data_IF_512358377434
#
_entry.id   IF_512358377434
#
_cell.length_a   1.000
_cell.length_b   1.000
_cell.length_c   1.000
_cell.angle_alpha   90.00
_cell.angle_beta   90.00
_cell.angle_gamma   90.00
#
_symmetry.space_group_name_H-M   'P 1'
#
loop_
_entity.id
_entity.type
_entity.pdbx_description
1 polymer ?
#
# COMPACT_ATOMS: atom_id res chain seq x y z
N UNK A 1 4.66 -1.50 14.17
CA UNK A 1 4.66 -0.66 14.93
C UNK A 1 3.58 0.85 14.25
N UNK A 2 4.39 1.00 13.35
CA UNK A 2 3.84 1.89 12.33
C UNK A 2 2.48 2.21 11.83
N UNK A 3 1.95 1.10 11.43
CA UNK A 3 0.19 0.70 11.43
C UNK A 3 -0.37 0.89 12.82
N UNK A 4 0.31 -0.08 14.02
CA UNK A 4 -0.50 0.20 15.35
C UNK A 4 -0.90 1.60 15.56
N UNK A 5 0.34 2.41 15.77
CA UNK A 5 0.70 3.83 15.93
C UNK A 5 -0.27 4.71 15.22
N UNK A 6 -0.43 4.34 13.35
CA UNK A 6 -1.64 4.91 13.20
C UNK A 6 -3.11 4.77 13.82
N UNK A 7 -3.23 3.31 14.09
CA UNK A 7 -4.66 2.88 14.57
C UNK A 7 -5.13 3.28 15.47
N UNK A 8 -3.88 3.66 16.67
CA UNK A 8 -4.05 4.34 17.93
C UNK A 8 -3.97 6.06 17.71
N UNK A 9 -3.55 6.35 16.96
CA UNK A 9 -3.54 8.07 16.65
C UNK A 9 -4.98 8.03 16.37
N UNK A 10 -5.74 7.36 15.13
CA UNK A 10 -7.07 7.71 14.86
C UNK A 10 -8.37 7.35 15.94
N UNK A 11 -7.84 6.70 16.91
CA UNK A 11 -8.65 6.01 18.09
C UNK A 11 -9.44 4.94 17.31
N UNK A 12 -9.07 3.94 16.57
CA UNK A 12 -9.64 2.59 16.03
C UNK A 12 -9.06 1.61 16.81
N UNK A 13 -10.18 1.16 17.70
CA UNK A 13 -10.17 0.00 18.48
C UNK A 13 -9.68 -1.32 17.22
N UNK A 14 -10.19 -1.64 16.22
CA UNK A 14 -10.36 -2.51 15.54
C UNK A 14 -10.68 -2.30 13.93
N UNK A 15 -10.07 -2.44 12.86
CA UNK A 15 -10.12 -2.84 11.86
C UNK A 15 -10.06 -3.90 10.75
N UNK A 16 -10.80 -3.66 9.19
CA UNK A 16 -10.62 -4.31 8.47
C UNK A 16 -9.75 -4.52 7.72
N UNK A 17 -8.46 -5.11 7.12
CA UNK A 17 -7.02 -5.00 6.69
C UNK A 17 -7.40 -5.74 5.44
N UNK A 18 -7.37 -4.16 4.74
CA UNK A 18 -6.40 -4.45 2.90
C UNK A 18 -5.45 -4.02 2.41
N UNK A 19 -4.69 -5.37 1.99
CA UNK A 19 -3.02 -4.96 1.48
C UNK A 19 -3.09 -5.22 0.64
N UNK A 20 -2.23 -4.74 -0.58
CA UNK A 20 -2.00 -5.19 -2.00
C UNK A 20 -0.34 -5.39 -1.77
N UNK A 21 0.08 -6.35 -2.18
CA UNK A 21 1.46 -6.77 -3.05
C UNK A 21 2.35 -6.60 -1.25
N UNK A 22 3.02 -5.75 -1.04
CA UNK A 22 3.86 -5.70 -0.15
C UNK A 22 2.75 -4.98 1.71
N UNK A 23 1.59 -4.43 1.15
CA UNK A 23 0.92 -3.92 1.91
C UNK A 23 -0.47 -5.33 2.30
N UNK A 24 -0.18 -6.41 1.68
CA UNK A 24 -0.69 -7.65 1.86
C UNK A 24 -0.05 -7.92 3.03
N UNK A 25 1.56 -8.07 2.50
CA UNK A 25 2.58 -8.59 3.63
C UNK A 25 2.57 -7.84 5.33
N UNK A 26 2.09 -6.55 5.04
CA UNK A 26 2.11 -5.96 6.44
C UNK A 26 1.13 -6.96 6.98
N UNK A 27 0.00 -6.20 6.23
CA UNK A 27 -1.49 -7.14 7.00
C UNK A 27 -1.42 -8.50 7.93
N UNK A 28 -0.20 -9.47 6.98
CA UNK A 28 -0.49 -10.88 7.48
C UNK A 28 0.28 -10.56 8.91
N UNK A 29 1.53 -9.68 9.19
CA UNK A 29 1.95 -9.37 10.42
C UNK A 29 1.40 -8.55 11.41
N UNK A 30 0.52 -7.76 10.94
CA UNK A 30 -0.71 -7.16 11.95
C UNK A 30 -1.51 -7.88 12.50
N UNK A 31 -2.59 -8.75 11.06
CA UNK A 31 -2.99 -9.74 11.92
C UNK A 31 -2.20 -11.16 12.52
N UNK A 32 -1.39 -11.18 12.03
CA UNK A 32 -0.65 -12.66 13.20
C UNK A 32 -0.22 -12.04 14.54
N UNK A 33 -0.01 -10.99 14.82
CA UNK A 33 0.85 -10.08 15.74
C UNK A 33 0.02 -9.36 16.91
N UNK A 34 -0.84 -8.91 16.38
CA UNK A 34 -2.26 -8.07 17.02
C UNK A 34 -3.27 -8.59 16.47
N UNK A 35 -4.08 -9.68 16.89
CA UNK A 35 -5.13 -10.31 16.16
C UNK A 35 -6.20 -9.76 16.68
N UNK A 36 -6.25 -8.99 18.47
CA UNK A 36 -6.94 -7.80 18.73
C UNK A 36 -7.47 -6.71 17.80
N UNK A 37 -6.39 -6.24 17.23
CA UNK A 37 -6.79 -5.44 16.36
C UNK A 37 -7.73 -5.26 14.73
N UNK A 38 -7.39 -6.72 14.50
CA UNK A 38 -8.09 -6.85 12.72
C UNK A 38 -8.98 -7.87 12.87
N UNK A 39 -10.10 -7.23 12.26
CA UNK A 39 -11.84 -7.64 12.36
C UNK A 39 -11.72 -9.08 10.74
N UNK A 40 -10.52 -8.62 9.95
CA UNK A 40 -10.57 -9.33 8.70
C UNK A 40 -9.62 -8.81 8.34
N UNK A 41 -8.99 -9.88 7.21
CA UNK A 41 -7.27 -9.70 6.54
C UNK A 41 -7.97 -9.98 5.40
N UNK A 42 -7.78 -8.70 4.00
CA UNK A 42 -7.53 -9.13 2.67
C UNK A 42 -5.85 -8.90 2.34
N UNK A 43 -5.77 -10.08 1.68
CA UNK A 43 -4.21 -10.38 1.73
C UNK A 43 -4.43 -10.33 -0.26
N UNK A 44 -3.65 -8.96 -1.01
CA UNK A 44 -4.07 -9.15 -2.58
C UNK A 44 -2.37 -9.18 -2.87
N UNK A 45 -2.77 -9.60 -3.85
CA UNK A 45 -1.00 -10.16 -4.72
C UNK A 45 0.13 -10.31 -4.02
N UNK A 46 0.10 -10.93 -2.97
CA UNK A 46 0.99 -10.59 -1.88
C UNK A 46 1.78 -12.25 -1.79
N UNK A 47 2.89 -12.66 -0.88
CA UNK A 47 3.24 -13.89 -0.61
C UNK A 47 3.63 -13.94 0.70
N UNK A 48 3.86 -15.55 0.95
CA UNK A 48 4.11 -15.72 2.31
C UNK A 48 5.68 -15.51 2.83
N UNK A 49 6.53 -15.34 2.00
CA UNK A 49 7.88 -15.15 2.27
C UNK A 49 8.46 -16.54 1.99
N UNK A 50 8.16 -17.64 1.36
CA UNK A 50 8.12 -18.84 1.58
C UNK A 50 9.22 -19.19 0.48
N UNK A 51 10.39 -19.31 0.67
CA UNK A 51 12.10 -19.47 0.20
C UNK A 51 12.07 -20.36 -1.35
N UNK A 52 10.99 -21.14 -1.56
CA UNK A 52 10.70 -22.32 -3.02
C UNK A 52 10.97 -21.12 -3.98
N UNK A 53 12.04 -21.37 -5.10
CA UNK A 53 11.59 -20.58 -6.36
C UNK A 53 10.70 -20.62 -6.96
N UNK A 54 9.71 -21.47 -6.86
CA UNK A 54 8.58 -21.10 -7.87
C UNK A 54 7.37 -20.35 -7.24
N UNK A 55 7.60 -20.43 -6.02
CA UNK A 55 6.95 -19.39 -5.42
C UNK A 55 7.32 -17.92 -4.79
N UNK A 56 8.52 -17.99 -4.76
CA UNK A 56 9.02 -16.39 -4.18
C UNK A 56 9.52 -15.80 -5.37
N UNK A 57 9.97 -16.04 -6.68
CA UNK A 57 10.15 -15.42 -7.48
C UNK A 57 9.09 -15.64 -8.80
N UNK A 58 8.43 -14.37 -9.41
CA UNK A 58 7.64 -14.14 -11.06
C UNK A 58 9.09 -14.38 -12.33
N UNK A 59 8.33 -13.59 -13.11
CA UNK A 59 9.09 -13.41 -14.12
C UNK A 59 10.69 -12.91 -13.99
N UNK A 60 11.39 -13.14 -14.60
CA UNK A 60 12.80 -11.85 -14.42
C UNK A 60 12.68 -10.74 -15.09
N UNK A 61 11.96 -10.69 -15.88
CA UNK A 61 11.53 -9.31 -16.43
C UNK A 61 10.64 -8.29 -16.04
N UNK A 62 9.67 -9.03 -14.57
CA UNK A 62 9.27 -7.93 -14.13
C UNK A 62 10.05 -7.63 -12.89
N UNK A 63 10.54 -8.63 -11.99
CA UNK A 63 11.43 -8.28 -11.37
C UNK A 63 13.03 -7.14 -11.58
N UNK A 64 13.36 -7.03 -13.30
CA UNK A 64 13.94 -6.24 -13.39
C UNK A 64 13.24 -4.98 -13.68
N UNK A 65 11.77 -4.90 -13.73
CA UNK A 65 11.12 -3.41 -13.86
C UNK A 65 11.26 -3.07 -12.70
N UNK A 66 10.79 -3.56 -11.56
CA UNK A 66 10.60 -3.30 -10.42
C UNK A 66 11.76 -2.39 -10.02
N UNK A 67 12.78 -3.31 -10.30
CA UNK A 67 14.50 -3.12 -9.44
C UNK A 67 14.99 -1.99 -10.38
N UNK A 68 14.47 -1.37 -11.48
CA UNK A 68 15.57 -0.53 -11.96
C UNK A 68 14.91 0.91 -11.58
N UNK A 69 16.55 1.83 -11.28
CA UNK A 69 16.39 2.68 -10.80
C UNK A 69 15.67 4.48 -11.42
N UNK A 70 14.87 4.73 -10.25
CA UNK A 70 13.84 5.55 -10.88
C UNK A 70 14.14 6.74 -11.48
N UNK A 71 13.79 7.53 -12.28
CA UNK A 71 13.92 9.08 -12.85
C UNK A 71 14.27 9.62 -11.50
N UNK A 72 14.70 10.92 -11.72
CA UNK A 72 14.66 12.01 -11.02
C UNK A 72 13.50 12.64 -10.34
N UNK A 73 13.28 12.48 -9.36
CA UNK A 73 12.10 12.99 -8.70
C UNK A 73 11.35 14.23 -8.92
N UNK A 74 12.05 15.16 -9.10
CA UNK A 74 11.68 16.50 -10.13
C UNK A 74 11.33 16.48 -11.57
N UNK A 75 11.35 15.33 -12.00
CA UNK A 75 11.06 15.02 -13.75
C UNK A 75 9.76 14.66 -13.65
N UNK A 76 8.92 15.14 -12.81
CA UNK A 76 7.33 14.15 -13.43
C UNK A 76 7.25 13.69 -14.85
N UNK A 77 7.45 14.14 -15.63
CA UNK A 77 6.92 13.28 -17.02
C UNK A 77 7.93 12.50 -16.89
N UNK A 78 9.24 12.09 -17.04
CA UNK A 78 10.12 10.68 -16.89
C UNK A 78 9.34 9.94 -15.67
N UNK A 79 8.98 10.38 -14.79
CA UNK A 79 8.36 9.61 -13.91
C UNK A 79 7.20 8.91 -14.30
N UNK A 80 6.36 9.50 -15.03
CA UNK A 80 5.14 8.67 -15.21
C UNK A 80 5.25 8.35 -16.46
N UNK A 81 6.13 7.97 -17.51
CA UNK A 81 6.69 6.92 -18.42
C UNK A 81 7.42 6.15 -17.67
N UNK A 82 7.69 6.39 -16.71
CA UNK A 82 8.78 5.02 -16.07
C UNK A 82 7.71 4.18 -15.03
N UNK A 83 6.23 4.93 -14.95
CA UNK A 83 5.42 4.02 -14.31
C UNK A 83 4.58 3.48 -15.49
N UNK A 84 4.14 3.97 -16.48
CA UNK A 84 3.51 3.49 -17.44
C UNK A 84 4.50 1.96 -18.20
N UNK A 85 5.77 2.67 -18.44
CA UNK A 85 6.74 1.19 -18.64
C UNK A 85 6.86 -0.29 -17.33
N UNK A 86 6.83 0.31 -16.39
CA UNK A 86 6.62 -0.76 -15.22
C UNK A 86 5.48 -1.51 -15.48
N UNK A 87 4.62 -0.58 -15.58
CA UNK A 87 2.60 -1.23 -15.19
C UNK A 87 2.65 -1.85 -16.54
N UNK A 88 3.10 -1.34 -18.24
CA UNK A 88 3.10 -2.04 -19.05
C UNK A 88 3.73 -3.72 -18.97
N UNK A 89 4.51 -3.96 -18.14
CA UNK A 89 5.09 -5.09 -17.53
C UNK A 89 4.59 -6.13 -16.67
N UNK A 90 4.28 -5.49 -15.65
CA UNK A 90 3.82 -6.37 -14.69
C UNK A 90 2.23 -6.24 -14.65
N UNK A 91 1.32 -5.05 -15.48
CA UNK A 91 0.07 -5.08 -15.10
C UNK A 91 -0.74 -6.23 -15.56
N UNK A 92 -2.10 -6.53 -15.37
CA UNK A 92 -2.72 -7.48 -16.67
C UNK A 92 -2.66 -7.49 -17.91
N UNK A 93 -2.67 -8.91 -18.60
CA UNK A 93 -2.27 -8.71 -20.00
C UNK A 93 -3.68 -8.42 -20.70
N UNK A 94 -4.81 -9.37 -19.97
CA UNK A 94 -6.27 -9.13 -20.72
C UNK A 94 -7.19 -7.73 -20.09
N UNK A 95 -6.33 -6.84 -19.90
CA UNK A 95 -6.29 -5.75 -19.45
C UNK A 95 -6.16 -4.55 -19.87
N UNK A 96 -4.30 -4.68 -21.02
CA UNK A 96 -3.78 -3.88 -21.00
C UNK A 96 -4.08 -2.51 -22.06
N UNK A 97 -5.49 -2.66 -22.67
CA UNK A 97 -6.24 -1.79 -23.05
C UNK A 97 -6.77 -0.61 -22.31
N UNK A 98 -6.41 -0.83 -20.94
CA UNK A 98 -6.79 -0.11 -19.91
C UNK A 98 -5.32 1.03 -19.66
N UNK A 99 -4.79 0.38 -19.64
CA UNK A 99 -3.44 1.61 -19.26
C UNK A 99 -3.67 2.47 -19.44
N UNK A 100 -3.67 3.30 -20.92
CA UNK A 100 -3.61 4.55 -20.65
C UNK A 100 -4.52 5.21 -20.15
N UNK A 101 -5.32 4.49 -19.57
CA UNK A 101 -6.76 5.23 -18.57
C UNK A 101 -5.91 5.36 -17.62
N UNK A 102 -5.28 4.90 -16.91
CA UNK A 102 -4.14 4.96 -15.55
C UNK A 102 -3.39 5.69 -15.45
N UNK A 103 -3.20 6.93 -17.15
CA UNK A 103 -2.25 7.57 -16.88
C UNK A 103 -2.43 9.13 -15.99
N UNK A 104 -3.41 9.78 -15.53
CA UNK A 104 -3.58 10.24 -14.68
C UNK A 104 -3.74 10.27 -13.27
N UNK A 105 -3.99 8.37 -13.04
CA UNK A 105 -3.31 8.33 -11.48
C UNK A 105 -1.95 7.98 -11.57
N UNK A 106 -1.11 8.03 -12.56
CA UNK A 106 0.70 7.89 -12.31
C UNK A 106 1.35 9.59 -12.18
N UNK A 107 -0.18 10.35 -12.93
CA UNK A 107 0.54 11.62 -12.71
C UNK A 107 0.21 12.09 -11.19
N UNK A 108 -0.83 11.70 -11.08
CA UNK A 108 -1.15 12.34 -9.14
C UNK A 108 -0.23 11.67 -8.40
N UNK A 109 0.50 10.26 -8.55
CA UNK A 109 1.31 9.37 -7.86
C UNK A 109 2.87 10.43 -8.03
N UNK A 110 3.19 11.00 -9.41
CA UNK A 110 4.29 11.50 -9.40
C UNK A 110 4.42 12.65 -8.71
N UNK A 111 3.62 13.77 -8.65
CA UNK A 111 3.53 15.15 -7.77
C UNK A 111 3.39 14.77 -6.46
N UNK A 112 2.90 13.66 -5.94
CA UNK A 112 2.85 13.42 -4.37
C UNK A 112 4.02 13.22 -4.10
N UNK A 113 4.76 12.91 -5.26
CA UNK A 113 6.94 12.31 -5.02
C UNK A 113 6.92 10.71 -4.59
N UNK A 114 8.19 10.60 -5.13
CA UNK A 114 8.81 9.90 -5.95
C UNK A 114 9.97 9.68 -4.87
N UNK A 115 10.16 8.71 -3.57
CA UNK A 115 11.27 8.83 -3.18
C UNK A 115 12.08 7.67 -3.72
N UNK A 116 13.47 7.80 -4.64
CA UNK A 116 13.88 7.27 -5.25
C UNK A 116 14.66 5.86 -4.60
N UNK A 117 15.18 6.00 -3.34
CA UNK A 117 15.83 4.71 -2.73
C UNK A 117 14.19 3.88 -1.85
N UNK A 118 13.04 4.39 -1.96
CA UNK A 118 12.35 3.92 -1.63
C UNK A 118 12.02 2.19 -1.78
N UNK A 119 11.93 2.17 -3.27
CA UNK A 119 11.89 0.50 -3.44
C UNK A 119 12.68 -0.21 -3.06
N UNK A 120 14.32 0.08 -2.86
CA UNK A 120 15.09 -0.44 -2.21
C UNK A 120 15.43 -0.82 -0.89
N UNK A 121 14.73 0.06 -0.10
CA UNK A 121 14.43 -0.49 1.01
C UNK A 121 13.33 -1.18 1.51
N UNK A 122 11.99 -0.99 0.74
CA UNK A 122 10.62 -1.85 0.47
C UNK A 122 11.38 -3.15 0.13
N UNK A 123 11.94 -3.79 -0.92
CA UNK A 123 13.14 -4.80 -0.97
C UNK A 123 13.41 -5.59 -0.20
N UNK A 124 14.41 -4.90 0.51
CA UNK A 124 15.76 -5.08 1.59
C UNK A 124 14.70 -5.43 2.84
N UNK A 125 13.47 -5.11 3.50
CA UNK A 125 13.08 -5.27 4.27
C UNK A 125 11.79 -6.75 3.93
N UNK A 126 11.17 -6.67 2.75
CA UNK A 126 11.00 -8.00 2.64
C UNK A 126 11.83 -9.29 2.41
N UNK A 127 13.01 -9.03 2.30
CA UNK A 127 13.90 -9.98 2.28
C UNK A 127 14.33 -10.13 3.63
N UNK A 128 14.57 -8.99 4.82
CA UNK A 128 14.68 -8.94 6.20
C UNK A 128 13.77 -10.13 6.90
N UNK A 129 12.29 -9.87 6.39
CA UNK A 129 11.47 -10.12 7.41
C UNK A 129 11.70 -12.03 6.89
N UNK A 130 11.74 -12.55 5.55
CA UNK A 130 11.77 -13.56 5.00
C UNK A 130 10.86 -14.46 5.05
N UNK A 131 10.62 -15.89 5.56
CA UNK A 131 9.78 -16.71 5.75
C UNK A 131 8.56 -16.55 6.28
N UNK A 132 7.52 -16.36 6.48
CA UNK A 132 6.14 -16.13 7.65
C UNK A 132 5.12 -16.79 7.82
N UNK A 133 5.38 -18.22 7.11
CA UNK A 133 4.43 -19.27 6.93
C UNK A 133 4.13 -20.01 8.50
N UNK A 134 4.97 -20.05 9.37
CA UNK A 134 4.83 -20.13 10.66
C UNK A 134 3.87 -19.13 11.60
N UNK A 135 4.45 -17.45 11.07
CA UNK A 135 3.67 -16.40 11.43
C UNK A 135 1.82 -16.39 11.10
N UNK A 136 1.49 -16.86 9.53
CA UNK A 136 0.76 -17.19 9.30
C UNK A 136 -0.51 -17.82 9.59
N UNK A 137 0.34 -19.14 9.97
CA UNK A 137 -0.71 -20.39 11.15
C UNK A 137 -1.26 -19.59 12.34
N UNK A 138 -0.59 -18.13 12.34
CA UNK A 138 -1.38 -18.05 14.19
C UNK A 138 -2.43 -17.29 13.87
N UNK A 139 -2.79 -16.74 12.68
CA UNK A 139 -3.77 -15.82 12.04
C UNK A 139 -5.15 -16.82 12.28
N UNK A 140 -6.04 -15.50 13.50
CA UNK A 140 -7.45 -16.33 13.49
C UNK A 140 -8.36 -15.32 12.45
N UNK A 141 -8.26 -13.82 12.37
CA UNK A 141 -9.01 -13.17 11.42
C UNK A 141 -9.34 -14.01 10.30
N UNK A 142 -10.38 -13.59 9.94
CA UNK A 142 -11.23 -14.35 8.56
C UNK A 142 -10.26 -13.60 7.66
N UNK A 143 -10.21 -14.76 6.63
CA UNK A 143 -8.94 -14.17 5.37
C UNK A 143 -9.36 -14.86 3.96
N UNK A 144 -9.22 -13.80 3.37
CA UNK A 144 -9.33 -13.48 1.66
C UNK A 144 -8.38 -13.60 0.86
N UNK A 145 -7.80 -14.02 0.14
CA UNK A 145 -6.78 -13.78 -0.46
C UNK A 145 -7.14 -13.95 -1.79
N UNK A 146 -7.00 -12.80 -2.52
CA UNK A 146 -6.94 -12.26 -4.47
C UNK A 146 -5.91 -12.19 -5.11
N UNK A 147 -5.54 -13.07 -5.84
CA UNK A 147 -4.66 -13.28 -6.53
C UNK A 147 -4.87 -13.26 -8.16
N UNK A 148 -3.63 -12.99 -8.71
CA UNK A 148 -4.22 -12.71 -10.22
C UNK A 148 -3.89 -13.96 -10.71
N UNK A 149 -4.28 -14.55 -11.82
CA UNK A 149 -3.61 -15.60 -12.67
C UNK A 149 -2.45 -15.79 -13.47
N UNK A 150 -2.28 -14.34 -13.95
CA UNK A 150 -1.29 -14.37 -14.70
C UNK A 150 -0.24 -12.77 -13.86
N UNK A 151 -0.01 -12.80 -13.13
CA UNK A 151 0.85 -12.27 -11.92
C UNK A 151 2.00 -12.57 -12.56
N UNK A 152 2.90 -11.32 -13.34
CA UNK A 152 4.30 -11.64 -13.71
C UNK A 152 5.34 -11.55 -12.57
N UNK A 153 4.74 -10.55 -11.45
CA UNK A 153 5.65 -10.41 -9.92
C UNK A 153 5.64 -10.98 -9.08
N UNK A 154 4.38 -11.54 -9.03
CA UNK A 154 4.15 -12.44 -7.96
C UNK A 154 3.01 -13.50 -8.24
N UNK A 155 3.80 -14.96 -8.38
CA UNK A 155 3.15 -15.85 -9.16
C UNK A 155 2.09 -16.49 -8.11
N UNK A 156 1.03 -16.45 -8.92
CA UNK A 156 -0.09 -17.58 -8.06
C UNK A 156 -0.02 -18.52 -7.27
N UNK A 157 1.27 -19.06 -7.62
CA UNK A 157 1.73 -20.06 -6.64
C UNK A 157 1.73 -19.52 -5.22
N UNK A 158 2.30 -17.96 -5.15
CA UNK A 158 2.45 -17.33 -3.79
C UNK A 158 1.26 -17.43 -3.17
N UNK A 159 0.14 -17.08 -3.73
CA UNK A 159 -1.76 -16.47 -3.67
C UNK A 159 -2.08 -18.21 -2.88
N UNK A 160 -1.41 -18.91 -3.82
CA UNK A 160 -2.05 -20.36 -2.94
C UNK A 160 -1.28 -20.81 -1.94
N UNK A 161 0.32 -20.76 -1.33
CA UNK A 161 0.82 -21.09 -0.86
C UNK A 161 0.09 -19.97 0.59
N UNK A 162 -0.15 -18.65 0.61
CA UNK A 162 -0.23 -17.97 1.15
C UNK A 162 -1.59 -18.73 1.88
N UNK A 163 -2.84 -18.78 1.34
CA UNK A 163 -3.64 -19.60 1.69
C UNK A 163 -3.62 -20.53 1.92
N UNK A 164 -3.21 -21.38 1.63
CA UNK A 164 -2.69 -22.85 2.82
C UNK A 164 -2.04 -22.90 3.68
N UNK A 165 -1.42 -21.27 4.31
CA UNK A 165 -0.90 -20.90 5.57
C UNK A 165 -2.06 -20.49 6.34
N UNK A 166 -2.95 -20.07 6.51
CA UNK A 166 -3.68 -19.57 6.80
C UNK A 166 -4.79 -20.11 7.22
N UNK A 167 -5.40 -20.47 8.19
CA UNK A 167 -6.52 -21.77 8.80
C UNK A 167 -7.82 -20.88 8.32
N UNK A 168 -8.47 -21.45 7.31
CA UNK A 168 -9.73 -20.79 6.69
C UNK A 168 -9.76 -19.90 6.11
N UNK A 169 -8.59 -19.78 5.59
CA UNK A 169 -8.79 -18.94 4.47
C UNK A 169 -9.39 -19.08 3.30
N UNK A 170 -10.15 -18.35 2.52
CA UNK A 170 -10.49 -18.19 1.17
C UNK A 170 -9.87 -17.90 0.14
N UNK A 171 -9.43 -18.73 -0.91
CA UNK A 171 -8.97 -17.76 -2.24
C UNK A 171 -9.45 -18.16 -3.63
N UNK A 172 -9.58 -16.20 -3.80
CA UNK A 172 -10.32 -16.32 -5.76
C UNK A 172 -8.78 -16.07 -6.58
N UNK A 173 -9.10 -16.56 -7.28
CA UNK A 173 -7.83 -16.26 -8.50
C UNK A 173 -8.52 -15.51 -9.61
N UNK A 174 -7.95 -14.32 -10.21
CA UNK A 174 -8.84 -14.11 -10.92
C UNK A 174 -7.68 -13.73 -12.36
N UNK A 175 -8.67 -14.42 -13.43
CA UNK A 175 -8.08 -14.42 -14.53
C UNK A 175 -7.53 -13.41 -15.10
N UNK A 176 -6.95 -12.88 -16.04
CA UNK A 176 -6.56 -12.39 -16.87
C UNK A 176 -5.56 -11.15 -16.03
N UNK A 177 -5.74 -11.46 -14.59
CA UNK A 177 -5.46 -10.49 -13.74
C UNK A 177 -3.95 -10.32 -13.46
N UNK A 178 -2.99 -9.56 -14.06
CA UNK A 178 -1.98 -9.30 -13.28
C UNK A 178 -1.29 -8.83 -11.49
N UNK A 179 -0.18 -7.84 -11.83
CA UNK A 179 0.10 -7.05 -10.78
C UNK A 179 -0.17 -5.78 -10.42
N UNK A 180 -1.41 -5.45 -11.31
CA UNK A 180 -1.89 -4.22 -11.16
C UNK A 180 -3.67 -4.07 -10.59
N UNK A 181 -4.20 -3.21 -10.48
CA UNK A 181 -5.88 -2.65 -10.24
C UNK A 181 -6.19 -2.00 -11.47
N UNK A 182 -6.53 -2.96 -12.69
CA UNK A 182 -7.34 -2.03 -13.87
C UNK A 182 -8.87 -1.56 -13.79
N UNK A 183 -8.98 -0.27 -14.31
CA UNK A 183 -10.58 0.29 -13.90
C UNK A 183 -11.88 -0.79 -13.56
N UNK A 184 -11.82 -1.86 -14.91
CA UNK A 184 -12.89 -2.90 -14.75
C UNK A 184 -12.79 -3.76 -13.59
N UNK A 185 -11.15 -4.28 -13.15
CA UNK A 185 -11.53 -5.15 -12.14
C UNK A 185 -11.42 -4.55 -10.31
N UNK A 186 -11.16 -3.28 -10.86
CA UNK A 186 -11.07 -2.70 -9.44
C UNK A 186 -12.59 -2.87 -9.02
N UNK A 187 -13.48 -2.75 -9.38
CA UNK A 187 -14.93 -2.62 -9.51
C UNK A 187 -15.48 -3.89 -8.37
N UNK A 188 -14.68 -5.08 -9.38
CA UNK A 188 -15.01 -6.36 -9.09
C UNK A 188 -14.50 -6.89 -7.61
N UNK A 189 -13.31 -6.58 -7.81
CA UNK A 189 -12.15 -6.75 -6.23
C UNK A 189 -13.03 -5.54 -5.04
N UNK A 190 -12.86 -4.12 -5.40
CA UNK A 190 -14.28 -3.78 -4.13
C UNK A 190 -15.39 -4.70 -3.80
N UNK A 191 -15.84 -4.71 -4.41
CA UNK A 191 -17.45 -5.52 -3.90
C UNK A 191 -16.84 -6.75 -3.38
N UNK A 192 -16.02 -7.78 -3.66
CA UNK A 192 -15.26 -8.90 -3.04
C UNK A 192 -14.93 -8.52 -1.94
N UNK A 193 -13.87 -7.49 -1.57
CA UNK A 193 -13.34 -6.98 -0.33
C UNK A 193 -14.58 -6.43 0.62
N UNK A 194 -15.77 -6.00 0.12
CA UNK A 194 -16.86 -5.46 0.75
C UNK A 194 -17.95 -6.79 1.27
N UNK A 195 -17.63 -7.30 0.43
CA UNK A 195 -18.74 -8.45 0.85
C UNK A 195 -17.65 -9.65 2.49
N UNK A 196 -16.54 -9.57 1.84
CA UNK A 196 -15.68 -10.14 3.06
C UNK A 196 -15.57 -9.28 4.39
N UNK A 197 -15.58 -8.21 4.31
CA UNK A 197 -15.90 -7.51 5.87
C UNK A 197 -17.11 -7.23 5.83
N UNK A 198 -18.50 -7.43 5.36
CA UNK A 198 -19.51 -7.74 5.90
C UNK A 198 -19.74 -8.66 6.70
N UNK A 199 -19.11 -9.70 6.01
CA UNK A 199 -19.21 -10.80 6.42
C UNK A 199 -18.22 -11.57 7.44
N UNK A 200 -17.35 -11.00 7.96
CA UNK A 200 -16.22 -11.29 8.88
C UNK A 200 -17.04 -10.51 9.94
N UNK A 201 -17.77 -9.39 9.99
CA UNK A 201 -18.78 -8.67 11.34
C UNK A 201 -19.36 -9.78 12.32
N UNK A 202 -18.93 -9.15 13.17
CA UNK A 202 -20.46 -10.08 14.65
C UNK A 202 -21.21 -9.29 14.21
N UNK A 203 -22.77 -10.18 14.01
CA UNK A 203 -23.86 -9.52 13.65
C UNK A 203 -24.10 -8.38 14.99
N UNK A 204 -23.64 -7.41 14.61
CA UNK A 204 -24.34 -6.15 15.44
C UNK A 204 -25.79 -5.80 15.41
N UNK A 205 -26.41 -5.68 16.32
CA UNK A 205 -28.08 -5.25 16.33
C UNK A 205 -28.13 -4.32 15.69
N UNK A 206 -29.18 -3.47 14.58
CA UNK A 206 -29.55 -2.90 13.41
C UNK A 206 -28.92 -1.55 14.10
N UNK A 207 -29.32 -1.16 15.01
CA UNK A 207 -29.25 0.46 16.04
C UNK A 207 -28.05 0.78 15.76
N UNK A 208 -26.68 0.04 16.00
CA UNK A 208 -25.76 0.70 15.69
C UNK A 208 -25.22 0.52 14.01
N UNK A 209 -25.87 0.26 13.11
CA UNK A 209 -25.38 -0.06 11.39
C UNK A 209 -25.83 1.24 11.08
N UNK A 210 -26.89 1.61 11.66
CA UNK A 210 -27.17 2.81 11.09
C UNK A 210 -26.57 4.40 11.67
N UNK A 211 -25.47 4.66 12.33
CA UNK A 211 -24.82 5.54 13.26
C UNK A 211 -23.59 4.77 12.33
N UNK A 212 -22.95 4.16 11.77
CA UNK A 212 -21.72 3.69 11.15
C UNK A 212 -22.07 3.88 10.20
N UNK A 213 -22.92 3.90 9.38
CA UNK A 213 -23.57 3.96 7.62
C UNK A 213 -23.47 5.24 7.29
N UNK A 214 -23.59 6.28 8.42
CA UNK A 214 -23.88 7.78 8.45
C UNK A 214 -22.46 8.44 8.43
N UNK A 215 -21.43 7.55 9.58
CA UNK A 215 -20.16 8.29 9.29
C UNK A 215 -19.74 7.87 8.08
N UNK A 216 -20.04 6.81 7.79
CA UNK A 216 -18.95 6.28 6.34
C UNK A 216 -19.56 7.27 5.45
N UNK A 217 -21.07 7.54 5.16
CA UNK A 217 -21.51 8.66 4.13
C UNK A 217 -21.00 9.73 4.36
N UNK A 218 -20.81 10.49 5.64
CA UNK A 218 -19.75 11.58 5.97
C UNK A 218 -18.95 11.74 5.63
N UNK A 219 -18.11 10.88 5.76
CA UNK A 219 -16.40 10.33 5.25
C UNK A 219 -16.52 10.23 3.83
N UNK A 220 -17.46 9.88 3.03
CA UNK A 220 -17.13 9.81 1.63
C UNK A 220 -17.76 11.19 1.53
N UNK A 221 -18.58 11.44 1.38
CA UNK A 221 -18.71 12.94 0.72
C UNK A 221 -17.72 14.01 1.24
N UNK A 222 -17.06 13.92 2.34
CA UNK A 222 -15.44 14.78 2.27
C UNK A 222 -14.57 14.34 1.41
N UNK A 223 -14.54 13.15 0.55
CA UNK A 223 -13.60 12.84 -0.74
C UNK A 223 -14.65 13.18 -2.50
N UNK A 224 -15.90 13.17 -2.11
CA UNK A 224 -16.78 13.96 -3.26
C UNK A 224 -16.65 15.32 -3.34
N UNK A 225 -15.99 16.27 -2.39
CA UNK A 225 -15.76 17.65 -2.18
C UNK A 225 -15.03 17.91 -3.65
N UNK A 226 -15.97 18.71 -4.53
CA UNK A 226 -15.45 19.13 -6.10
C UNK A 226 -14.07 19.84 -5.65
N UNK A 227 -13.13 19.67 -6.53
CA UNK A 227 -11.95 20.51 -6.83
C UNK A 227 -12.21 21.92 -6.89
N UNK A 228 -13.24 22.51 -6.75
CA UNK A 228 -13.50 23.83 -7.19
C UNK A 228 -13.62 25.00 -6.71
N UNK A 229 -12.63 24.71 -5.65
CA UNK A 229 -12.48 26.48 -4.78
C UNK A 229 -10.74 26.24 -4.74
N UNK A 230 -9.90 26.10 -5.62
CA UNK A 230 -8.90 26.66 -5.57
C UNK A 230 -9.00 28.03 -6.24
N UNK A 231 -9.17 28.60 -6.05
CA UNK A 231 -9.00 30.29 -6.65
C UNK A 231 -7.56 30.68 -6.76
N UNK A 232 -6.97 31.18 -7.61
CA UNK A 232 -5.88 31.61 -7.92
C UNK A 232 -5.37 32.76 -6.77
N UNK A 233 -4.29 32.32 -6.06
CA UNK A 233 -3.28 33.28 -5.17
C UNK A 233 -2.63 34.14 -6.00
N UNK A 234 -3.02 35.57 -6.25
CA UNK A 234 -1.77 36.27 -7.29
C UNK A 234 -0.47 36.47 -6.87
N UNK A 235 0.00 36.29 -7.75
CA UNK A 235 1.28 36.07 -7.62
C UNK A 235 2.18 37.77 -7.25
N UNK A 236 2.83 37.61 -6.28
CA UNK A 236 2.91 39.44 -5.90
C UNK A 236 3.09 39.13 -4.38
N UNK A 237 4.47 39.41 -3.74
CA UNK A 237 5.42 39.83 -2.86
C UNK A 237 6.69 39.21 -2.92
N UNK A 238 7.86 39.78 -2.70
CA UNK A 238 9.26 38.90 -2.09
C UNK A 238 9.17 38.85 -0.90
N UNK A 239 9.08 37.56 -0.58
CA UNK A 239 9.90 37.09 1.31
C UNK A 239 10.71 37.72 1.42
N UNK A 240 10.89 39.07 1.96
CA UNK A 240 11.85 39.26 3.03
C UNK A 240 12.97 38.29 3.77
N UNK A 241 14.21 38.60 3.10
CA UNK A 241 15.22 37.26 4.21
C UNK A 241 15.28 37.73 5.86
N UNK A 242 14.75 37.15 6.44
CA UNK A 242 15.18 37.05 8.04
C UNK A 242 16.76 37.53 7.84
N UNK A 243 16.80 38.61 8.69
CA UNK A 243 17.76 39.63 9.23
C UNK A 243 19.07 38.22 10.05
N UNK A 244 20.40 38.70 9.16
CA UNK A 244 21.21 37.56 10.04
C UNK A 244 21.49 38.24 11.40
N UNK A 245 21.54 37.47 12.59
CA UNK A 245 21.92 37.50 14.07
C UNK A 245 23.44 37.70 14.23
N UNK A 246 23.44 38.91 14.64
CA UNK A 246 25.18 39.10 15.11
C UNK A 246 25.75 37.89 15.82
N UNK A 247 27.72 37.20 15.89
CA UNK A 247 27.95 36.64 16.19
C UNK A 247 28.43 36.69 17.60
N UNK A 248 27.92 35.63 18.49
CA UNK A 248 27.96 35.64 20.07
C UNK A 248 29.63 35.26 19.63
N UNK A 249 30.45 36.18 20.88
CA UNK A 249 31.53 36.57 21.13
C UNK A 249 31.71 35.28 22.11
N UNK A 250 33.00 34.28 21.74
CA UNK A 250 33.83 33.39 22.38
C UNK A 250 34.14 34.30 23.45
N UNK A 251 33.70 33.39 25.19
CA UNK A 251 34.45 34.16 26.25
C UNK A 251 35.41 33.40 26.74
N UNK A 252 36.85 33.38 26.17
CA UNK A 252 37.84 32.79 26.81
C UNK A 252 38.11 33.04 27.95
N UNK A 253 38.20 31.62 28.82
CA UNK A 253 38.62 31.78 30.12
C UNK A 253 40.10 30.93 30.49
N UNK A 254 40.95 32.08 31.18
CA UNK A 254 42.03 31.78 31.32
C UNK A 254 42.58 30.95 32.13
N UNK A 255 43.71 29.89 31.55
CA UNK A 255 44.16 28.87 32.11
C UNK A 255 44.66 29.90 33.39
N UNK A 256 45.46 28.83 34.70
CA UNK A 256 45.72 29.20 35.53
C UNK A 256 47.21 27.98 35.97
N UNK A 257 48.16 28.17 36.01
CA UNK A 257 49.74 27.69 36.13
C UNK A 257 49.28 26.94 37.55
N UNK A 258 49.92 25.98 37.51
CA UNK A 258 50.99 24.78 38.48
C UNK A 258 50.95 23.44 38.34
#
# INVERSE_FOLDING_TARGET
>A
ADTVGLLDALGLERVHVVGASMGGMIGQVLAAQHPERVLSLTSIMSNSGNPDRKIAFGRWKALRAIIRRPPRPDDYPAVVEHLVRVFSIIGSPAHRHELPSMRPLFERVARRGLYRNGTARQLLAILATGDRRAMLQKIAAPTLVLHGADDPLVPIAAGRDTAANIAGARLEVIDGMGHDFPPTLLVKLALRIAEHCRTAQPVTPAVEQSSQAAAVAAQAAVVEAPAAAIEAVPPGAPAESPAEAPPQQASVSPATPT
#
